data_IF_723676134810
#
_entry.id   IF_723676134810
#
_cell.length_a   1.000
_cell.length_b   1.000
_cell.length_c   1.000
_cell.angle_alpha   90.00
_cell.angle_beta   90.00
_cell.angle_gamma   90.00
#
_symmetry.space_group_name_H-M   'P 1'
#
loop_
_entity.id
_entity.type
_entity.pdbx_description
1 polymer ?
#
# COMPACT_ATOMS: atom_id res chain seq x y z
N UNK A 1 30.53 17.99 17.30
CA UNK A 1 29.66 17.36 17.28
C UNK A 1 28.40 17.58 16.06
N UNK A 2 28.66 16.84 14.74
CA UNK A 2 27.78 17.28 14.38
C UNK A 2 27.96 16.06 13.21
N UNK A 3 27.00 15.25 13.29
CA UNK A 3 26.92 13.56 12.84
C UNK A 3 26.67 13.17 11.36
N UNK A 4 28.03 12.31 10.84
CA UNK A 4 27.93 12.33 9.54
C UNK A 4 27.10 10.87 9.58
N UNK A 5 26.63 10.64 8.15
CA UNK A 5 26.17 9.57 7.43
C UNK A 5 24.47 10.00 6.95
N UNK A 6 24.22 10.04 6.20
CA UNK A 6 22.82 9.92 5.33
C UNK A 6 23.05 9.31 4.42
N UNK A 7 23.52 7.97 3.89
CA UNK A 7 24.10 7.03 2.95
C UNK A 7 22.59 6.07 2.86
N UNK A 8 21.99 6.54 3.41
CA UNK A 8 20.35 5.83 4.11
C UNK A 8 20.26 4.69 2.17
N UNK A 9 19.56 3.88 2.09
CA UNK A 9 19.69 3.11 0.96
C UNK A 9 18.36 3.46 0.99
N UNK A 10 17.30 3.56 -0.55
CA UNK A 10 15.94 4.17 -1.12
C UNK A 10 15.35 2.92 -0.39
N UNK A 11 15.62 2.18 -0.03
CA UNK A 11 14.66 0.54 0.77
C UNK A 11 15.03 0.87 2.20
N UNK A 12 16.14 1.51 2.79
CA UNK A 12 16.32 1.44 3.94
C UNK A 12 15.18 2.87 4.68
N UNK A 13 15.18 3.90 3.74
CA UNK A 13 14.28 5.35 3.64
C UNK A 13 12.63 4.91 3.68
N UNK A 14 12.07 3.86 2.80
CA UNK A 14 11.10 3.28 2.62
C UNK A 14 10.65 2.65 4.11
N UNK A 15 11.30 2.05 4.18
CA UNK A 15 11.36 0.81 5.57
C UNK A 15 10.75 1.93 6.79
N UNK A 16 11.94 2.96 6.92
CA UNK A 16 11.80 3.66 7.80
C UNK A 16 10.08 4.84 7.57
N UNK A 17 9.52 5.14 6.38
CA UNK A 17 8.53 5.30 6.24
C UNK A 17 7.14 4.47 6.65
N UNK A 18 7.19 3.40 6.07
CA UNK A 18 6.50 2.06 6.17
C UNK A 18 5.91 2.32 7.81
N UNK A 19 7.33 1.75 8.60
CA UNK A 19 7.27 1.96 9.87
C UNK A 19 6.50 3.30 10.56
N UNK A 20 7.33 4.43 10.67
CA UNK A 20 6.18 5.82 10.73
C UNK A 20 4.78 5.40 10.76
N UNK A 21 4.19 5.56 9.46
CA UNK A 21 3.32 5.39 8.79
C UNK A 21 2.22 4.16 10.08
N UNK A 22 2.57 3.16 10.30
CA UNK A 22 2.39 2.26 10.92
C UNK A 22 1.76 2.10 12.40
N UNK A 23 3.18 3.36 12.79
CA UNK A 23 3.15 3.78 14.41
C UNK A 23 1.71 5.32 14.47
N UNK A 24 2.15 5.91 13.16
CA UNK A 24 0.72 6.99 13.34
C UNK A 24 -0.54 6.37 12.87
N UNK A 25 -1.09 5.45 12.40
CA UNK A 25 -2.49 4.91 12.28
C UNK A 25 -2.69 3.94 13.56
N UNK A 26 -1.80 2.98 14.16
CA UNK A 26 -2.04 2.56 15.31
C UNK A 26 -1.96 0.52 14.57
N UNK A 27 -1.22 0.75 13.50
CA UNK A 27 -1.31 -0.65 12.74
C UNK A 27 -0.26 -1.63 13.18
N UNK A 28 -0.26 -2.52 13.30
CA UNK A 28 1.23 -3.34 13.45
C UNK A 28 2.04 -3.06 12.41
N UNK A 29 2.92 -3.31 12.57
CA UNK A 29 4.49 -2.87 11.46
C UNK A 29 4.64 -4.76 11.12
N UNK A 30 4.02 -4.78 9.36
CA UNK A 30 3.63 -6.31 9.04
C UNK A 30 4.93 -5.81 7.29
N UNK A 31 6.00 -6.66 7.53
CA UNK A 31 7.22 -6.88 6.56
C UNK A 31 6.91 -6.80 5.39
N UNK A 32 7.05 -6.47 3.86
CA UNK A 32 6.53 -6.73 2.56
C UNK A 32 7.78 -6.86 2.03
N UNK A 33 7.75 -7.89 1.29
CA UNK A 33 8.82 -8.17 0.24
C UNK A 33 8.40 -7.64 -1.40
N UNK A 34 9.71 -7.35 -1.89
CA UNK A 34 9.25 -7.07 -3.46
C UNK A 34 9.02 -8.28 -3.94
N UNK A 35 8.87 -9.15 -3.72
CA UNK A 35 8.37 -10.60 -4.34
C UNK A 35 6.84 -11.11 -3.85
N UNK A 36 5.99 -10.33 -2.88
CA UNK A 36 5.24 -10.42 -2.59
C UNK A 36 3.81 -9.79 -3.86
N UNK A 37 2.73 -10.82 -4.14
CA UNK A 37 1.93 -10.32 -4.67
C UNK A 37 0.85 -9.71 -4.46
N UNK A 38 0.39 -8.94 -5.10
CA UNK A 38 -1.06 -7.98 -4.76
C UNK A 38 -1.66 -7.97 -6.65
N UNK A 39 -2.94 -7.91 -5.58
CA UNK A 39 -4.11 -7.80 -7.19
C UNK A 39 -4.04 -6.20 -7.45
N UNK A 40 -4.20 -5.75 -8.53
CA UNK A 40 -4.15 -4.42 -8.82
C UNK A 40 -5.29 -4.08 -10.46
N UNK A 41 -5.96 -3.38 -10.21
CA UNK A 41 -7.03 -3.17 -11.05
C UNK A 41 -6.29 -1.83 -12.16
N UNK A 42 -5.36 -2.56 -12.97
CA UNK A 42 -3.96 -1.49 -13.66
C UNK A 42 -5.01 -0.90 -14.75
N UNK A 43 -6.04 -1.06 -15.31
CA UNK A 43 -6.87 0.02 -16.06
C UNK A 43 -7.42 1.21 -15.23
N UNK A 44 -7.45 1.67 -13.82
CA UNK A 44 -7.93 2.26 -13.14
C UNK A 44 -6.68 3.08 -12.03
N UNK A 45 -5.60 2.59 -12.49
CA UNK A 45 -4.83 3.67 -11.70
C UNK A 45 -4.43 4.79 -12.19
N UNK A 46 -5.20 5.12 -13.40
CA UNK A 46 -4.80 6.46 -14.33
C UNK A 46 -6.39 7.25 -13.74
N UNK A 47 -7.36 6.70 -12.98
CA UNK A 47 -8.46 7.41 -11.87
C UNK A 47 -8.17 7.93 -10.33
N UNK A 48 -8.88 8.74 -10.07
CA UNK A 48 -8.45 9.29 -8.53
C UNK A 48 -9.39 9.10 -7.56
N UNK A 49 -9.31 8.76 -6.48
CA UNK A 49 -8.32 8.00 -5.64
C UNK A 49 -8.08 7.05 -6.22
N UNK A 50 -6.83 6.69 -5.79
CA UNK A 50 -6.17 5.61 -5.70
C UNK A 50 -6.33 5.14 -4.09
N UNK A 51 -7.27 3.61 -4.25
CA UNK A 51 -7.62 3.37 -2.94
C UNK A 51 -6.85 1.60 -3.08
N UNK A 52 -6.58 1.45 -1.47
CA UNK A 52 -6.14 0.05 -1.34
C UNK A 52 -6.57 -0.59 -0.32
N UNK A 53 -7.13 -1.80 -0.16
CA UNK A 53 -7.92 -2.74 0.66
C UNK A 53 -6.45 -4.06 1.10
N UNK A 54 -6.35 -3.94 2.80
CA UNK A 54 -5.52 -5.18 2.95
C UNK A 54 -6.45 -6.25 3.47
N UNK A 55 -6.93 -7.38 2.40
CA UNK A 55 -7.40 -8.35 2.97
C UNK A 55 -6.63 -9.94 4.15
N UNK A 56 -6.93 -10.34 4.76
CA UNK A 56 -6.55 -11.71 5.21
C UNK A 56 -5.74 -12.36 3.87
N UNK A 57 -4.58 -13.42 3.97
CA UNK A 57 -4.23 -13.61 2.39
C UNK A 57 -5.20 -15.02 1.82
N UNK A 58 -5.42 -14.54 0.96
CA UNK A 58 -6.14 -16.01 0.46
C UNK A 58 -5.68 -16.12 -0.74
N UNK A 59 -5.39 -18.06 -0.50
CA UNK A 59 -5.19 -18.51 -2.12
C UNK A 59 -3.57 -19.25 -2.08
N UNK A 60 -2.96 -19.83 -2.76
CA UNK A 60 -1.45 -20.56 -2.99
C UNK A 60 -0.75 -19.23 -3.24
N UNK A 61 -1.17 -17.98 -3.97
CA UNK A 61 -0.40 -16.82 -3.94
C UNK A 61 -0.42 -15.98 -2.87
N UNK A 62 -1.13 -16.09 -1.73
CA UNK A 62 -0.69 -15.58 -0.41
C UNK A 62 -1.40 -14.07 -0.86
N UNK A 63 -2.05 -13.35 -2.12
CA UNK A 63 -2.54 -11.75 -2.20
C UNK A 63 -3.28 -11.75 -0.84
N UNK A 64 -3.09 -10.49 -0.33
CA UNK A 64 -3.30 -9.68 0.72
C UNK A 64 -3.60 -8.20 0.19
N UNK A 65 -3.34 -7.71 -0.63
CA UNK A 65 -3.74 -6.48 -1.09
C UNK A 65 -4.31 -6.56 -2.53
N UNK A 66 -5.28 -5.75 -2.84
CA UNK A 66 -6.00 -5.43 -3.90
C UNK A 66 -6.54 -3.74 -4.48
N UNK A 67 -6.04 -3.36 -4.92
CA UNK A 67 -5.24 -1.80 -5.35
C UNK A 67 -5.95 -1.47 -6.60
N UNK A 68 -6.87 0.02 -6.28
CA UNK A 68 -7.79 0.07 -7.91
C UNK A 68 -7.49 1.83 -7.60
N UNK A 69 -8.40 1.96 -8.57
CA UNK A 69 -8.23 3.36 -8.99
C UNK A 69 -10.11 4.33 -8.88
N UNK A 70 -9.92 5.42 -8.53
CA UNK A 70 -11.51 5.73 -8.84
C UNK A 70 -12.37 4.49 -7.35
N UNK A 71 -13.74 4.80 -8.33
CA UNK A 71 -14.80 3.92 -7.60
C UNK A 71 -14.54 2.46 -8.24
N UNK A 72 -14.69 1.69 -7.16
CA UNK A 72 -15.00 0.00 -7.83
C UNK A 72 -16.88 -0.19 -8.05
N UNK A 73 -16.67 0.29 -9.59
CA UNK A 73 -18.32 -0.31 -10.01
C UNK A 73 -18.88 -1.78 -10.11
N UNK A 74 -17.77 -2.69 -9.80
CA UNK A 74 -17.86 -3.93 -9.51
C UNK A 74 -17.82 -4.67 -11.39
N UNK A 75 -17.22 -4.16 -11.74
CA UNK A 75 -16.83 -4.88 -13.02
C UNK A 75 -15.10 -4.78 -13.48
N UNK A 76 -14.34 -4.54 -12.34
CA UNK A 76 -12.79 -4.24 -12.41
C UNK A 76 -12.05 -5.19 -12.37
N UNK A 77 -11.54 -5.65 -13.67
CA UNK A 77 -10.64 -6.59 -13.99
C UNK A 77 -9.29 -6.61 -12.82
N UNK A 78 -9.10 -7.39 -11.98
CA UNK A 78 -7.86 -7.23 -10.70
C UNK A 78 -6.73 -8.41 -11.80
N UNK A 79 -5.36 -7.80 -12.04
CA UNK A 79 -4.28 -8.62 -12.28
C UNK A 79 -3.25 -9.21 -11.39
N UNK A 80 -2.94 -9.95 -10.94
CA UNK A 80 -1.93 -10.20 -9.99
C UNK A 80 -0.36 -9.83 -10.52
N UNK A 81 0.14 -9.25 -9.15
CA UNK A 81 1.59 -9.00 -10.13
C UNK A 81 2.54 -8.65 -8.30
N UNK A 82 3.85 -8.37 -8.46
CA UNK A 82 4.60 -8.18 -7.43
C UNK A 82 4.47 -7.45 -7.35
N UNK A 83 5.18 -6.71 -5.72
CA UNK A 83 5.06 -5.42 -5.50
C UNK A 83 6.67 -4.86 -6.00
N UNK A 84 7.86 -5.58 -6.67
CA UNK A 84 8.03 -4.93 -7.34
C UNK A 84 8.30 -4.36 -8.83
N UNK A 85 7.18 -5.14 -8.96
CA UNK A 85 6.82 -4.30 -10.55
C UNK A 85 5.54 -3.55 -10.54
N UNK A 86 5.05 -3.41 -8.96
CA UNK A 86 3.70 -2.56 -8.89
C UNK A 86 4.65 -0.87 -9.13
N UNK A 87 5.74 -1.13 -8.19
CA UNK A 87 6.11 0.21 -7.69
C UNK A 87 6.83 1.28 -9.09
N UNK A 88 6.71 0.40 -10.05
CA UNK A 88 6.90 1.16 -11.53
C UNK A 88 5.44 1.35 -12.12
N UNK A 89 4.65 1.63 -11.36
CA UNK A 89 2.77 1.87 -12.13
C UNK A 89 2.82 2.64 -10.68
N UNK A 90 2.73 2.85 -9.60
CA UNK A 90 2.43 3.60 -8.37
C UNK A 90 3.12 3.26 -7.27
N UNK A 91 4.23 4.00 -7.40
CA UNK A 91 5.62 4.10 -6.05
C UNK A 91 4.88 4.96 -4.82
N UNK A 92 3.90 5.51 -5.21
CA UNK A 92 3.63 6.34 -4.03
C UNK A 92 2.77 5.64 -2.79
N UNK A 93 2.05 3.93 -3.42
CA UNK A 93 1.28 3.35 -2.76
C UNK A 93 2.22 2.15 -1.64
N UNK A 94 3.37 2.63 -1.76
CA UNK A 94 4.72 1.50 -1.45
C UNK A 94 4.32 1.60 0.09
N UNK A 95 4.52 3.16 1.01
CA UNK A 95 4.41 3.38 2.38
C UNK A 95 3.23 3.02 3.12
N UNK A 96 1.89 2.05 2.55
CA UNK A 96 1.19 2.10 3.01
C UNK A 96 0.66 0.18 2.99
N UNK A 97 1.68 -0.40 1.69
CA UNK A 97 1.77 -1.52 2.06
C UNK A 97 2.00 -2.24 3.42
N UNK A 98 2.53 -2.06 4.41
CA UNK A 98 2.91 -2.56 5.60
C UNK A 98 1.83 -2.47 6.63
N UNK A 99 1.12 -1.71 6.15
CA UNK A 99 -0.27 -2.16 6.97
C UNK A 99 -1.09 -3.28 7.63
N UNK A 100 -1.19 -3.06 9.06
CA UNK A 100 -2.01 -4.77 9.16
C UNK A 100 -3.49 -4.79 8.45
N UNK A 101 -3.40 -6.51 8.49
CA UNK A 101 -4.65 -6.89 7.76
C UNK A 101 -5.78 -6.18 8.42
N UNK A 102 -7.27 -6.15 7.72
CA UNK A 102 -7.85 -5.16 7.51
C UNK A 102 -7.54 -3.25 7.69
N UNK A 103 -6.99 -3.05 7.34
CA UNK A 103 -6.66 -1.66 6.97
C UNK A 103 -6.81 -1.26 5.34
N UNK A 104 -7.76 -0.30 5.45
CA UNK A 104 -7.56 0.51 4.10
C UNK A 104 -7.07 2.07 4.05
N UNK A 105 -6.63 2.18 2.56
CA UNK A 105 -6.01 3.76 2.62
C UNK A 105 -6.56 4.22 1.07
N UNK A 106 -6.79 5.49 0.93
CA UNK A 106 -7.21 6.14 0.02
C UNK A 106 -5.92 7.80 -0.35
N UNK A 107 -5.87 7.71 -1.55
CA UNK A 107 -4.80 8.87 -1.50
C UNK A 107 -5.58 9.40 -3.22
N UNK A 108 -5.02 10.59 -3.07
CA UNK A 108 -5.43 11.34 -4.12
C UNK A 108 -4.37 12.35 -4.69
N UNK A 109 -4.57 12.88 -6.32
CA UNK A 109 -3.84 13.96 -6.78
C UNK A 109 -3.62 15.34 -5.73
N UNK A 110 -4.41 15.61 -5.31
CA UNK A 110 -4.48 16.99 -3.96
C UNK A 110 -3.46 16.51 -2.69
N UNK A 111 -2.60 15.82 -2.55
CA UNK A 111 -2.00 15.29 -1.18
C UNK A 111 -3.19 15.07 0.18
N UNK A 112 -4.66 14.62 -0.31
CA UNK A 112 -5.37 13.94 0.42
C UNK A 112 -4.68 12.40 1.09
N UNK A 113 -4.86 12.27 1.98
CA UNK A 113 -4.43 10.41 2.87
C UNK A 113 -5.73 10.42 3.57
N UNK A 114 -6.08 9.34 3.48
CA UNK A 114 -7.08 8.73 4.48
C UNK A 114 -7.04 7.05 4.52
N UNK A 115 -6.71 7.16 5.71
CA UNK A 115 -6.20 5.72 6.46
C UNK A 115 -7.22 4.93 7.37
N UNK A 116 -7.36 4.11 6.99
CA UNK A 116 -9.01 3.59 8.05
C UNK A 116 -8.65 2.10 8.39
N UNK A 117 -8.94 1.50 9.65
CA UNK A 117 -9.34 -0.20 9.69
C UNK A 117 -11.38 -0.43 9.27
N UNK A 118 -11.30 -1.21 8.71
CA UNK A 118 -12.48 -1.91 8.59
C UNK A 118 -13.34 -2.52 9.42
N UNK A 119 -14.20 -1.61 10.31
CA UNK A 119 -15.13 -2.17 11.19
C UNK A 119 -14.54 -1.09 12.65
N UNK A 120 -13.93 -0.15 12.12
CA UNK A 120 -13.71 0.95 12.85
C UNK A 120 -14.79 2.18 12.83
N UNK A 121 -16.15 1.41 12.40
CA UNK A 121 -17.16 2.35 12.09
C UNK A 121 -17.61 2.90 13.57
N UNK A 122 -17.66 4.12 13.94
CA UNK A 122 -18.18 4.68 15.08
C UNK A 122 -19.73 4.94 14.98
#
# INVERSE_FOLDING_TARGET
MAKNAQNSSPLAELIAEQKLLCEEVGSAYVEVKGDDVIAVAVHTLNKDPIVGIRKPAEGEENVSWYIYGGELEGAESFETMTIRKFQELAPEVLPYLALDVGYRFMIDADDYEDIWKEGDEA
#
